data_IF_578048885061
#
_entry.id   IF_578048885061
#
_cell.length_a   1.000
_cell.length_b   1.000
_cell.length_c   1.000
_cell.angle_alpha   90.00
_cell.angle_beta   90.00
_cell.angle_gamma   90.00
#
_symmetry.space_group_name_H-M   'P 1'
#
loop_
_entity.id
_entity.type
_entity.pdbx_description
1 polymer ?
#
# COMPACT_ATOMS: atom_id res chain seq x y z
N UNK A 1 13.31 -7.74 3.99
CA UNK A 1 13.46 -7.51 2.82
C UNK A 1 14.90 -7.61 1.79
N UNK A 2 15.88 -6.20 2.95
CA UNK A 2 17.51 -6.37 2.60
C UNK A 2 17.82 -7.46 2.22
N UNK A 3 17.87 -8.57 2.77
CA UNK A 3 18.29 -10.45 3.04
C UNK A 3 17.39 -10.51 1.61
N UNK A 4 16.36 -10.40 1.08
CA UNK A 4 15.67 -11.35 0.18
C UNK A 4 16.35 -10.74 -0.79
N UNK A 5 16.49 -9.09 -1.29
CA UNK A 5 17.35 -8.34 -2.08
C UNK A 5 18.16 -8.96 -2.42
N UNK A 6 19.52 -8.97 -1.32
CA UNK A 6 20.76 -9.44 -1.31
C UNK A 6 20.97 -11.07 -1.94
N UNK A 7 19.97 -11.81 -1.42
CA UNK A 7 20.12 -13.29 -2.14
C UNK A 7 19.72 -12.86 -3.61
N UNK A 8 18.68 -12.37 -3.75
CA UNK A 8 18.08 -12.46 -5.54
C UNK A 8 19.37 -11.49 -6.38
N UNK A 9 20.11 -10.35 -5.67
CA UNK A 9 21.38 -10.03 -6.47
C UNK A 9 22.68 -11.17 -6.84
N UNK A 10 22.79 -11.49 -5.55
CA UNK A 10 23.63 -12.85 -5.74
C UNK A 10 23.34 -13.89 -6.79
N UNK A 11 22.23 -14.72 -6.92
CA UNK A 11 21.74 -15.08 -7.80
C UNK A 11 21.69 -14.80 -9.49
N UNK A 12 21.73 -13.52 -9.11
CA UNK A 12 21.57 -12.67 -10.76
C UNK A 12 23.24 -12.75 -11.37
N UNK A 13 24.15 -12.02 -10.05
CA UNK A 13 25.86 -11.87 -10.32
C UNK A 13 26.20 -13.95 -10.86
N UNK A 14 25.57 -14.68 -10.18
CA UNK A 14 26.14 -16.41 -10.29
C UNK A 14 25.72 -16.94 -12.17
N UNK A 15 24.04 -16.08 -12.43
CA UNK A 15 23.74 -16.13 -13.44
C UNK A 15 25.21 -15.07 -14.90
N UNK A 16 25.48 -14.16 -14.46
CA UNK A 16 26.26 -13.48 -15.15
C UNK A 16 27.62 -13.97 -14.98
N UNK A 17 28.12 -14.58 -14.16
CA UNK A 17 29.66 -15.44 -14.07
C UNK A 17 29.76 -16.17 -15.20
N UNK A 18 28.53 -17.28 -15.20
CA UNK A 18 28.46 -17.77 -16.39
C UNK A 18 28.16 -17.64 -17.86
N UNK A 19 27.71 -16.01 -18.23
CA UNK A 19 27.25 -15.55 -19.86
C UNK A 19 28.19 -14.67 -19.94
N UNK A 20 29.01 -13.79 -18.69
CA UNK A 20 30.05 -12.78 -19.56
C UNK A 20 31.24 -13.62 -18.92
N UNK A 21 31.87 -13.62 -20.01
CA UNK A 21 33.43 -14.05 -19.81
C UNK A 21 34.44 -12.70 -19.79
N UNK A 22 35.08 -13.49 -18.49
CA UNK A 22 35.90 -12.11 -18.32
C UNK A 22 36.90 -11.56 -19.02
N UNK A 23 37.30 -10.31 -19.28
CA UNK A 23 37.75 -9.47 -19.88
C UNK A 23 39.38 -9.29 -19.47
N UNK A 24 40.13 -10.34 -20.32
CA UNK A 24 41.40 -10.74 -20.27
C UNK A 24 42.23 -9.50 -21.12
N UNK A 25 43.44 -9.12 -21.07
CA UNK A 25 44.06 -8.65 -22.10
C UNK A 25 45.82 -9.19 -21.44
N UNK A 26 46.67 -9.54 -22.99
CA UNK A 26 45.84 -9.48 -24.22
C UNK A 26 44.79 -10.79 -24.59
N UNK A 27 43.64 -10.65 -25.33
CA UNK A 27 43.00 -11.28 -25.66
C UNK A 27 43.22 -13.07 -26.19
N UNK A 28 42.66 -13.78 -25.41
CA UNK A 28 43.27 -15.20 -24.78
C UNK A 28 43.01 -15.82 -26.62
N UNK A 29 43.71 -16.82 -27.26
CA UNK A 29 43.24 -17.07 -28.46
C UNK A 29 41.85 -18.12 -28.60
N UNK A 30 40.31 -17.66 -28.68
CA UNK A 30 39.12 -18.19 -28.02
C UNK A 30 39.34 -19.97 -28.82
N UNK A 31 39.24 -20.27 -28.52
CA UNK A 31 38.78 -22.02 -29.00
C UNK A 31 37.49 -21.44 -29.94
N UNK A 32 37.26 -22.82 -30.89
CA UNK A 32 36.34 -22.37 -32.04
C UNK A 32 34.85 -22.47 -31.23
N UNK A 33 34.04 -21.60 -32.01
CA UNK A 33 32.78 -21.53 -30.95
C UNK A 33 31.83 -22.79 -31.25
N UNK A 34 32.08 -23.90 -31.59
CA UNK A 34 31.59 -25.09 -31.34
C UNK A 34 30.73 -26.32 -30.39
N UNK A 35 31.73 -25.42 -29.30
CA UNK A 35 31.84 -26.28 -27.99
C UNK A 35 31.06 -25.60 -27.06
N UNK A 36 29.85 -25.03 -27.42
CA UNK A 36 28.39 -24.81 -26.53
C UNK A 36 27.71 -26.37 -26.06
N UNK A 37 28.73 -26.60 -24.91
CA UNK A 37 27.86 -28.55 -25.17
C UNK A 37 25.97 -27.71 -23.92
N UNK A 38 25.76 -29.02 -24.33
CA UNK A 38 24.02 -28.73 -24.08
C UNK A 38 24.08 -28.83 -22.31
N UNK A 39 25.43 -29.52 -21.72
CA UNK A 39 25.33 -29.05 -20.13
C UNK A 39 25.26 -27.07 -20.18
N UNK A 40 26.08 -26.64 -20.59
CA UNK A 40 25.97 -24.83 -20.54
C UNK A 40 24.82 -24.52 -20.49
N UNK A 41 23.83 -25.19 -21.48
CA UNK A 41 22.44 -24.95 -21.49
C UNK A 41 21.85 -24.84 -20.26
N UNK A 42 21.61 -26.40 -19.80
CA UNK A 42 21.05 -26.92 -18.28
C UNK A 42 21.61 -25.95 -17.23
N UNK A 43 22.89 -25.31 -16.80
CA UNK A 43 23.14 -24.67 -16.14
C UNK A 43 23.22 -23.40 -15.79
N UNK A 44 22.89 -22.97 -17.14
CA UNK A 44 22.21 -21.48 -17.05
C UNK A 44 20.51 -21.71 -16.71
N UNK A 45 19.96 -22.59 -17.26
CA UNK A 45 18.75 -22.89 -17.21
C UNK A 45 18.53 -22.84 -15.65
N UNK A 46 19.19 -23.58 -14.38
CA UNK A 46 19.13 -23.55 -13.06
C UNK A 46 19.55 -22.46 -12.41
N UNK A 47 20.69 -21.78 -13.05
CA UNK A 47 20.83 -20.31 -12.54
C UNK A 47 20.01 -19.39 -12.23
N UNK A 48 19.25 -19.14 -13.60
CA UNK A 48 18.32 -18.58 -13.99
C UNK A 48 17.38 -18.96 -13.19
N UNK A 49 16.37 -20.32 -12.84
CA UNK A 49 15.31 -20.94 -11.70
C UNK A 49 15.67 -20.52 -10.01
N UNK A 50 17.02 -20.30 -10.06
CA UNK A 50 17.48 -19.85 -8.64
C UNK A 50 17.21 -17.98 -9.11
N UNK A 51 17.16 -17.49 -9.64
CA UNK A 51 17.37 -15.76 -9.83
C UNK A 51 15.48 -16.05 -9.54
N UNK A 52 14.84 -16.49 -10.30
CA UNK A 52 13.38 -16.03 -10.28
C UNK A 52 12.70 -16.58 -9.16
N UNK A 53 13.16 -17.90 -8.66
CA UNK A 53 12.68 -17.75 -7.35
C UNK A 53 12.93 -16.73 -6.05
N UNK A 54 14.34 -16.47 -6.14
CA UNK A 54 14.24 -15.44 -5.31
C UNK A 54 13.52 -14.28 -5.72
N UNK A 55 13.51 -13.31 -7.12
CA UNK A 55 12.52 -12.40 -7.43
C UNK A 55 11.09 -12.60 -6.83
N UNK A 56 10.03 -14.13 -7.04
CA UNK A 56 9.26 -14.44 -6.47
C UNK A 56 9.01 -13.82 -5.31
N UNK A 57 9.99 -14.55 -4.65
CA UNK A 57 10.19 -14.61 -3.03
C UNK A 57 10.15 -12.73 -2.98
N UNK A 58 10.49 -12.27 -3.36
CA UNK A 58 10.77 -10.58 -3.11
C UNK A 58 9.49 -9.95 -3.21
N UNK A 59 8.81 -10.52 -4.33
CA UNK A 59 7.76 -9.98 -4.92
C UNK A 59 6.62 -9.99 -4.11
N UNK A 60 6.79 -11.48 -3.46
CA UNK A 60 5.56 -11.54 -2.42
C UNK A 60 5.55 -10.99 -1.16
N UNK A 61 7.07 -10.74 -0.72
CA UNK A 61 7.15 -10.09 0.50
C UNK A 61 6.45 -8.24 0.10
N UNK A 62 6.72 -7.34 -0.94
CA UNK A 62 6.55 -6.73 -1.24
C UNK A 62 4.64 -6.31 -1.39
N UNK A 63 3.82 -7.67 -1.92
CA UNK A 63 2.94 -7.18 -1.93
C UNK A 63 2.18 -7.59 -0.44
N UNK A 64 2.92 -8.24 0.27
CA UNK A 64 2.13 -8.62 1.95
C UNK A 64 2.60 -7.21 2.34
N UNK A 65 3.12 -6.28 2.72
CA UNK A 65 3.38 -5.03 3.17
C UNK A 65 2.46 -4.02 2.86
N UNK A 66 1.88 -3.92 1.57
CA UNK A 66 1.08 -3.05 1.51
C UNK A 66 -0.43 -3.52 2.00
N UNK A 67 -0.59 -4.54 1.90
CA UNK A 67 -2.16 -5.18 2.41
C UNK A 67 -1.87 -5.11 3.98
N UNK A 68 -0.87 -5.24 4.40
CA UNK A 68 -1.59 -5.03 6.10
C UNK A 68 -0.84 -3.36 6.48
N UNK A 69 -0.37 -2.69 5.89
CA UNK A 69 -0.89 -0.78 5.64
C UNK A 69 -1.76 -0.32 6.07
N UNK A 70 -2.25 -1.18 4.22
CA UNK A 70 -3.98 -0.51 3.44
C UNK A 70 -5.06 -0.60 4.72
N UNK A 71 -4.75 -2.06 5.40
CA UNK A 71 -5.66 -2.79 6.41
C UNK A 71 -5.81 -1.86 7.80
N UNK A 72 -4.46 -1.90 8.11
CA UNK A 72 -4.56 -0.81 9.32
C UNK A 72 -5.40 0.71 9.19
N UNK A 73 -4.59 0.93 8.13
CA UNK A 73 -5.28 2.35 7.43
C UNK A 73 -6.64 2.70 7.61
N UNK A 74 -7.28 1.71 6.94
CA UNK A 74 -8.97 1.49 6.61
C UNK A 74 -9.55 1.00 7.80
N UNK A 75 -9.39 0.51 8.68
CA UNK A 75 -9.68 0.08 9.94
C UNK A 75 -9.70 1.15 10.78
N UNK A 76 -8.98 1.89 11.10
CA UNK A 76 -8.85 3.69 11.58
C UNK A 76 -9.69 4.25 11.13
N UNK A 77 -9.54 4.57 9.51
CA UNK A 77 -10.88 6.05 9.23
C UNK A 77 -11.86 5.29 9.00
N UNK A 78 -12.39 3.51 9.05
CA UNK A 78 -13.86 3.05 9.21
C UNK A 78 -14.37 3.54 10.82
N UNK A 79 -13.03 3.51 12.00
CA UNK A 79 -13.89 3.68 13.09
C UNK A 79 -13.78 5.48 13.25
N UNK A 80 -13.24 6.12 12.63
CA UNK A 80 -13.37 7.63 12.89
C UNK A 80 -14.57 7.88 12.02
N UNK A 81 -15.57 7.45 10.85
CA UNK A 81 -16.28 8.00 10.25
C UNK A 81 -17.18 7.59 11.29
N UNK A 82 -17.15 6.31 11.67
CA UNK A 82 -17.94 5.85 13.01
C UNK A 82 -18.34 6.75 14.04
N UNK A 83 -17.28 7.31 14.51
CA UNK A 83 -17.27 8.30 15.50
C UNK A 83 -17.89 9.65 15.04
N UNK A 84 -17.70 10.15 14.00
CA UNK A 84 -17.95 11.54 13.23
C UNK A 84 -19.72 11.53 12.70
N UNK A 85 -19.74 9.95 12.59
CA UNK A 85 -21.59 9.97 12.29
C UNK A 85 -22.45 10.24 13.75
N UNK A 86 -21.91 9.49 14.75
CA UNK A 86 -22.06 9.52 16.23
C UNK A 86 -22.03 10.83 17.01
N UNK A 87 -21.08 11.65 16.50
CA UNK A 87 -21.14 12.90 16.56
C UNK A 87 -22.08 14.13 16.35
N UNK A 88 -22.37 13.61 14.98
CA UNK A 88 -23.46 14.57 13.53
C UNK A 88 -24.72 14.05 14.51
N UNK A 89 -25.05 13.03 15.03
CA UNK A 89 -26.27 12.26 15.30
C UNK A 89 -26.49 13.12 16.70
N UNK A 90 -25.85 13.15 17.45
CA UNK A 90 -25.51 13.71 18.67
C UNK A 90 -26.50 15.37 18.53
N UNK A 91 -25.14 16.26 17.46
CA UNK A 91 -25.39 17.91 17.55
C UNK A 91 -26.87 17.52 16.66
N UNK A 92 -27.00 16.99 15.89
CA UNK A 92 -28.35 17.09 15.34
C UNK A 92 -29.50 17.02 15.91
N UNK A 93 -29.90 16.00 17.42
CA UNK A 93 -30.72 15.56 18.36
C UNK A 93 -30.72 17.76 19.41
N UNK A 94 -29.44 18.15 19.28
CA UNK A 94 -29.57 19.03 20.10
C UNK A 94 -29.81 20.38 19.15
N UNK A 95 -29.50 20.24 18.40
CA UNK A 95 -30.22 21.45 17.13
C UNK A 95 -31.69 21.26 16.84
N UNK A 96 -32.09 19.69 17.42
CA UNK A 96 -33.86 20.06 16.98
C UNK A 96 -34.37 20.23 18.54
N UNK A 97 -34.02 19.89 19.53
CA UNK A 97 -34.05 20.73 20.89
C UNK A 97 -34.10 22.04 21.33
N UNK A 98 -33.14 22.73 20.79
CA UNK A 98 -32.75 24.48 20.50
C UNK A 98 -33.65 25.08 19.63
N UNK A 99 -34.09 24.05 18.03
CA UNK A 99 -35.29 24.88 17.71
C UNK A 99 -36.79 24.99 18.24
N UNK A 100 -37.17 23.85 18.90
CA UNK A 100 -38.50 23.56 19.65
C UNK A 100 -38.14 25.29 20.82
N UNK A 101 -36.89 24.85 21.49
CA UNK A 101 -36.91 26.34 22.06
C UNK A 101 -37.69 27.09 22.01
N UNK A 102 -36.67 27.61 20.87
CA UNK A 102 -36.83 28.98 20.13
C UNK A 102 -38.26 29.36 19.46
N UNK A 103 -38.78 28.15 18.93
CA UNK A 103 -40.51 28.56 17.97
C UNK A 103 -41.21 28.59 19.82
N UNK A 104 -40.80 27.85 20.81
CA UNK A 104 -41.19 28.26 22.14
C UNK A 104 -41.27 29.62 22.53
N UNK A 105 -40.07 30.42 22.58
CA UNK A 105 -40.16 32.24 22.46
C UNK A 105 -40.75 32.74 21.64
N UNK A 106 -40.68 32.74 20.62
CA UNK A 106 -41.17 33.12 19.33
C UNK A 106 -43.24 33.42 19.72
N UNK A 107 -43.08 32.45 20.30
CA UNK A 107 -44.85 32.28 20.15
C UNK A 107 -44.95 33.38 21.26
N UNK A 108 -43.69 33.01 22.67
CA UNK A 108 -44.28 33.87 23.92
C UNK A 108 -43.88 35.76 23.53
N UNK A 109 -42.87 35.46 22.38
CA UNK A 109 -42.80 37.16 21.95
C UNK A 109 -44.22 37.72 21.20
N UNK A 110 -44.30 36.69 19.94
CA UNK A 110 -45.99 37.27 19.37
C UNK A 110 -46.64 37.76 20.53
N UNK A 111 -47.23 36.52 21.43
CA UNK A 111 -48.46 37.23 22.39
C UNK A 111 -48.32 37.85 23.37
N UNK A 112 -46.85 38.60 23.20
CA UNK A 112 -46.23 39.50 24.30
C UNK A 112 -46.67 41.04 23.32
N UNK A 113 -46.30 40.58 22.60
CA UNK A 113 -46.45 41.98 21.20
C UNK A 113 -47.98 42.57 21.04
N UNK A 114 -48.62 41.52 21.39
CA UNK A 114 -50.15 41.69 20.64
C UNK A 114 -50.54 42.35 21.93
N UNK A 115 -50.18 41.97 23.21
CA UNK A 115 -50.81 42.61 24.88
C UNK A 115 -50.40 43.95 24.65
N UNK A 116 -48.99 44.92 24.37
CA UNK A 116 -48.78 45.50 24.18
C UNK A 116 -49.34 46.70 23.24
N UNK A 117 -49.51 46.15 22.05
CA UNK A 117 -50.43 46.89 20.80
C UNK A 117 -51.75 47.09 21.23
N UNK A 118 -52.55 46.51 21.91
CA UNK A 118 -54.06 46.69 22.39
C UNK A 118 -54.34 47.91 23.81
N UNK A 119 -52.98 48.01 24.20
CA UNK A 119 -52.65 48.74 25.27
C UNK A 119 -52.41 50.33 25.10
#
# INVERSE_FOLDING_TARGET
>A
MEKSLKDMNEALASVLALVVAPVEYPPPSRPNPLHQDATDLNDLHELMEAFFFQAKKLETQLLSQDVDHVGESRAQVEAEIQALEHELSDKNELIEKYSEVIRGWEGKFKRLDSKMSVS
#
